data_IF_736420108731
#
_entry.id   IF_736420108731
#
_cell.length_a   1.000
_cell.length_b   1.000
_cell.length_c   1.000
_cell.angle_alpha   90.00
_cell.angle_beta   90.00
_cell.angle_gamma   90.00
#
_symmetry.space_group_name_H-M   'P 1'
#
loop_
_entity.id
_entity.type
_entity.pdbx_description
1 polymer ?
#
# COMPACT_ATOMS: atom_id res chain seq x y z
N UNK A 1 6.81 -25.46 27.47
CA UNK A 1 7.41 -23.88 28.36
C UNK A 1 8.42 -23.49 27.48
N UNK A 2 8.32 -22.30 26.83
CA UNK A 2 9.30 -21.72 25.93
C UNK A 2 11.10 -21.41 26.86
N UNK A 3 12.12 -22.05 26.81
CA UNK A 3 13.43 -21.52 27.31
C UNK A 3 13.21 -20.21 27.73
N UNK A 4 13.89 -19.64 28.72
CA UNK A 4 14.50 -18.70 29.23
C UNK A 4 15.44 -17.53 28.12
N UNK A 5 16.45 -18.53 27.29
CA UNK A 5 16.80 -18.37 25.90
C UNK A 5 15.98 -17.72 24.82
N UNK A 6 14.80 -18.13 24.92
CA UNK A 6 13.81 -18.27 23.13
C UNK A 6 13.19 -16.82 23.71
N UNK A 7 13.11 -16.70 24.90
CA UNK A 7 12.30 -15.42 25.39
C UNK A 7 13.57 -13.93 25.01
N UNK A 8 14.52 -14.55 25.91
CA UNK A 8 15.84 -13.72 25.54
C UNK A 8 16.01 -12.46 23.66
N UNK A 9 16.32 -13.81 23.25
CA UNK A 9 16.23 -14.03 21.95
C UNK A 9 15.27 -12.74 21.14
N UNK A 10 13.73 -13.33 21.78
CA UNK A 10 12.61 -12.56 21.18
C UNK A 10 12.51 -10.71 21.84
N UNK A 11 13.11 -10.66 22.86
CA UNK A 11 13.28 -9.60 23.46
C UNK A 11 14.02 -8.83 22.27
N UNK A 12 15.30 -9.42 22.13
CA UNK A 12 16.15 -8.27 20.96
C UNK A 12 15.55 -8.04 19.52
N UNK A 13 14.35 -8.58 19.26
CA UNK A 13 13.88 -8.84 18.23
C UNK A 13 12.51 -7.17 18.01
N UNK A 14 12.69 -7.45 19.38
CA UNK A 14 11.15 -6.32 19.73
C UNK A 14 11.76 -4.68 18.70
N UNK A 15 12.84 -4.32 18.76
CA UNK A 15 12.88 -2.94 18.53
C UNK A 15 13.37 -3.37 16.64
N UNK A 16 13.54 -3.99 16.43
CA UNK A 16 13.60 -4.69 14.75
C UNK A 16 12.27 -4.65 14.06
N UNK A 17 11.22 -5.24 14.76
CA UNK A 17 9.90 -5.63 14.05
C UNK A 17 9.29 -4.29 14.27
N UNK A 18 9.39 -3.25 15.45
CA UNK A 18 8.78 -2.11 15.28
C UNK A 18 9.44 -1.59 13.83
N UNK A 19 10.67 -1.34 14.21
CA UNK A 19 11.52 -0.18 12.73
C UNK A 19 10.22 -0.95 11.41
N UNK A 20 10.51 -2.36 11.52
CA UNK A 20 10.27 -2.75 9.90
C UNK A 20 8.10 -2.36 9.65
N UNK A 21 8.07 -2.74 11.12
CA UNK A 21 6.42 -2.23 10.35
C UNK A 21 5.95 -1.05 10.04
N UNK A 22 7.07 0.15 11.42
CA UNK A 22 6.54 1.75 10.96
C UNK A 22 7.70 1.85 9.24
N UNK A 23 8.69 1.35 9.14
CA UNK A 23 9.26 1.25 7.68
C UNK A 23 8.26 0.78 6.75
N UNK A 24 7.73 -0.26 6.82
CA UNK A 24 6.86 -0.93 5.88
C UNK A 24 5.41 0.09 5.15
N UNK A 25 5.16 0.57 6.24
CA UNK A 25 4.27 1.32 6.51
C UNK A 25 3.89 2.31 5.45
N UNK A 26 5.29 3.19 5.89
CA UNK A 26 5.65 4.48 5.32
C UNK A 26 6.34 4.11 3.70
N UNK A 27 7.06 3.27 3.51
CA UNK A 27 7.49 2.28 2.48
C UNK A 27 6.07 2.04 0.75
N UNK A 28 5.54 1.79 1.59
CA UNK A 28 3.81 1.50 1.05
C UNK A 28 3.19 2.78 0.51
N UNK A 29 3.08 3.86 1.59
CA UNK A 29 2.35 4.85 1.86
C UNK A 29 3.07 5.93 0.96
N UNK A 30 4.07 5.78 0.88
CA UNK A 30 5.26 6.95 -0.33
C UNK A 30 5.21 6.16 -1.44
N UNK A 31 5.26 4.93 -1.89
CA UNK A 31 5.08 4.71 -3.58
C UNK A 31 3.89 5.06 -4.07
N UNK A 32 2.67 4.83 -3.29
CA UNK A 32 1.30 5.10 -3.37
C UNK A 32 1.04 6.27 -3.87
N UNK A 33 2.04 7.20 -3.07
CA UNK A 33 1.74 8.86 -2.73
C UNK A 33 2.42 9.12 -4.29
N UNK A 34 3.51 8.76 -4.06
CA UNK A 34 4.37 9.21 -5.84
C UNK A 34 3.32 8.94 -6.65
N UNK A 35 3.08 7.51 -6.97
CA UNK A 35 2.19 7.54 -8.04
C UNK A 35 0.98 8.53 -8.37
N UNK A 36 0.08 8.65 -7.27
CA UNK A 36 -1.30 9.75 -6.90
C UNK A 36 -0.14 11.08 -7.45
N UNK A 37 0.62 11.54 -7.46
CA UNK A 37 1.18 12.82 -7.76
C UNK A 37 1.74 12.92 -8.77
N UNK A 38 2.16 12.29 -9.35
CA UNK A 38 2.89 11.91 -10.85
C UNK A 38 1.91 11.71 -11.75
N UNK A 39 0.95 11.15 -11.59
CA UNK A 39 0.01 10.70 -12.21
C UNK A 39 -1.01 12.18 -13.59
N UNK A 40 -1.11 13.08 -12.56
CA UNK A 40 -1.42 14.40 -12.98
C UNK A 40 -0.54 14.56 -14.05
N UNK A 41 1.04 14.19 -13.95
CA UNK A 41 2.00 14.88 -14.83
C UNK A 41 1.87 14.32 -16.39
N UNK A 42 1.11 13.09 -16.49
CA UNK A 42 1.02 12.25 -17.65
C UNK A 42 -0.59 12.81 -18.69
N UNK A 43 -1.30 13.73 -17.79
CA UNK A 43 -2.63 13.91 -18.73
C UNK A 43 -2.37 14.77 -19.79
N UNK A 44 -1.86 15.67 -19.70
CA UNK A 44 -1.17 16.61 -21.01
C UNK A 44 -0.91 15.45 -22.19
N UNK A 45 0.31 14.77 -22.21
CA UNK A 45 0.36 13.34 -22.83
C UNK A 45 -0.38 12.51 -23.50
N UNK A 46 -1.53 12.42 -22.82
CA UNK A 46 -2.69 11.67 -24.10
C UNK A 46 -3.62 12.50 -25.15
N UNK A 47 -3.33 13.94 -24.94
CA UNK A 47 -3.62 14.73 -26.18
C UNK A 47 -2.25 14.31 -27.65
N UNK A 48 -1.23 14.50 -27.03
CA UNK A 48 -0.21 14.24 -28.41
C UNK A 48 -0.27 13.00 -28.58
N UNK A 49 0.20 12.17 -27.39
CA UNK A 49 0.48 10.78 -27.31
C UNK A 49 -0.22 9.34 -26.48
N UNK A 50 -1.37 9.08 -27.03
CA UNK A 50 -1.98 8.25 -25.40
C UNK A 50 -1.10 7.11 -25.72
N UNK A 51 -0.82 6.72 -25.95
CA UNK A 51 -0.02 5.05 -26.03
C UNK A 51 1.08 5.30 -25.20
N UNK A 52 2.29 6.45 -25.36
CA UNK A 52 3.08 6.98 -24.40
C UNK A 52 2.53 7.44 -23.02
N UNK A 53 1.52 7.57 -22.51
CA UNK A 53 0.88 8.33 -22.01
C UNK A 53 0.41 6.78 -20.92
N UNK A 54 -0.29 6.44 -21.31
CA UNK A 54 -0.77 4.72 -21.03
C UNK A 54 0.73 3.88 -20.54
N UNK A 55 1.53 3.61 -21.41
CA UNK A 55 2.93 3.21 -21.19
C UNK A 55 3.63 3.25 -19.93
N UNK A 56 4.11 4.78 -19.48
CA UNK A 56 4.14 5.64 -18.03
C UNK A 56 3.36 4.97 -17.35
N UNK A 57 2.52 4.95 -17.64
CA UNK A 57 0.98 4.93 -16.43
C UNK A 57 1.62 3.16 -16.26
N UNK A 58 1.35 2.44 -16.97
CA UNK A 58 1.39 0.73 -16.86
C UNK A 58 2.84 0.70 -16.22
N UNK A 59 4.13 1.27 -16.92
CA UNK A 59 5.34 0.99 -15.87
C UNK A 59 5.39 1.32 -14.60
N UNK A 60 4.55 2.14 -14.00
CA UNK A 60 4.64 2.65 -12.42
C UNK A 60 3.53 1.86 -11.79
N UNK A 61 2.66 1.22 -12.79
CA UNK A 61 1.45 0.46 -11.89
C UNK A 61 2.48 -1.06 -11.87
N UNK A 62 2.63 -1.80 -12.82
CA UNK A 62 3.66 -2.61 -12.50
C UNK A 62 4.26 -2.65 -11.71
N UNK A 63 4.98 -1.67 -11.40
CA UNK A 63 6.32 -1.65 -10.22
C UNK A 63 5.25 -1.43 -9.12
N UNK A 64 4.26 -0.88 -8.71
CA UNK A 64 3.89 -0.93 -7.26
C UNK A 64 3.52 -2.26 -7.14
N UNK A 65 2.85 -3.30 -8.13
CA UNK A 65 1.96 -4.20 -7.95
C UNK A 65 2.98 -5.12 -7.66
N UNK A 66 4.13 -5.47 -7.25
CA UNK A 66 5.43 -6.09 -7.11
C UNK A 66 5.91 -5.84 -6.10
N UNK A 67 6.14 -4.94 -5.52
CA UNK A 67 6.55 -4.00 -4.27
C UNK A 67 5.34 -3.82 -3.18
N UNK A 68 4.27 -3.66 -3.32
CA UNK A 68 2.75 -2.95 -2.35
C UNK A 68 2.56 -4.59 -1.62
N UNK A 69 2.72 -5.61 -2.22
CA UNK A 69 1.97 -6.38 -1.19
C UNK A 69 2.60 -7.29 -1.30
N UNK A 70 4.15 -7.36 -1.38
CA UNK A 70 5.29 -7.79 -0.37
C UNK A 70 5.18 -7.37 1.01
N UNK A 71 5.41 -5.35 0.83
CA UNK A 71 5.94 -4.96 2.11
C UNK A 71 4.66 -4.83 2.92
N UNK A 72 3.31 -5.01 2.30
CA UNK A 72 2.00 -5.14 2.55
C UNK A 72 2.18 -6.57 3.82
N UNK A 73 2.69 -7.40 3.59
CA UNK A 73 2.44 -8.70 3.71
C UNK A 73 3.82 -9.23 5.05
N UNK A 74 5.07 -8.38 4.84
CA UNK A 74 6.20 -8.28 6.04
C UNK A 74 5.78 -7.49 6.60
N UNK A 75 4.54 -6.02 7.06
CA UNK A 75 4.02 -5.48 7.74
C UNK A 75 3.15 -5.53 8.54
N UNK A 76 2.34 -6.28 8.36
CA UNK A 76 1.44 -7.47 8.67
C UNK A 76 1.51 -8.19 9.82
N UNK A 77 2.91 -8.90 8.73
CA UNK A 77 2.99 -9.83 10.02
C UNK A 77 4.28 -9.40 11.33
N UNK A 78 4.45 -8.29 10.92
CA UNK A 78 5.31 -7.66 11.92
C UNK A 78 4.37 -6.91 13.00
N UNK A 79 3.42 -6.36 12.48
CA UNK A 79 2.34 -5.75 13.12
C UNK A 79 1.82 -6.66 14.37
N UNK A 80 1.45 -8.26 13.64
CA UNK A 80 0.50 -8.90 14.12
C UNK A 80 1.29 -9.86 15.29
N UNK A 81 3.21 -10.07 14.91
CA UNK A 81 3.63 -10.34 15.89
C UNK A 81 3.67 -9.94 17.38
N UNK A 82 3.86 -8.44 17.13
CA UNK A 82 4.11 -7.36 17.97
C UNK A 82 2.86 -6.91 18.92
N UNK A 83 1.94 -7.01 18.31
CA UNK A 83 0.13 -7.22 19.22
C UNK A 83 -0.12 -8.75 19.80
N UNK A 84 0.71 -9.77 19.22
CA UNK A 84 1.20 -11.24 20.29
C UNK A 84 1.82 -10.71 21.00
N UNK A 85 2.98 -10.26 20.91
CA UNK A 85 4.09 -9.95 22.04
C UNK A 85 3.27 -9.04 23.07
N UNK A 86 3.13 -8.26 22.65
CA UNK A 86 2.66 -6.68 23.83
C UNK A 86 1.47 -7.58 24.25
N UNK A 87 0.81 -8.21 24.03
CA UNK A 87 -0.82 -8.70 24.82
C UNK A 87 -0.17 -9.48 25.79
N UNK A 88 0.88 -10.66 25.18
CA UNK A 88 1.07 -11.12 25.98
C UNK A 88 1.95 -11.40 27.34
N UNK A 89 2.80 -9.82 27.28
CA UNK A 89 2.78 -9.07 28.64
C UNK A 89 1.87 -8.85 29.18
N UNK A 90 1.02 -7.53 28.77
CA UNK A 90 -0.04 -7.05 29.31
C UNK A 90 -1.15 -6.74 28.41
N UNK A 91 -1.96 -7.38 28.67
CA UNK A 91 -3.48 -7.96 28.01
C UNK A 91 -4.49 -6.46 27.62
N UNK A 92 -4.26 -5.71 29.49
CA UNK A 92 -4.63 -4.54 28.97
C UNK A 92 -4.30 -3.35 28.47
N UNK A 93 -3.49 -3.43 28.18
CA UNK A 93 -2.28 -2.40 27.28
C UNK A 93 -2.71 -1.82 26.26
N UNK A 94 -2.56 -0.42 26.20
CA UNK A 94 -2.88 0.41 24.98
C UNK A 94 -2.05 -0.45 23.65
N UNK A 95 -0.85 -0.67 23.51
CA UNK A 95 0.24 -1.48 22.81
C UNK A 95 -0.26 -2.09 22.03
N UNK A 96 -0.65 -3.03 22.30
CA UNK A 96 -1.06 -4.43 21.56
C UNK A 96 -2.34 -3.97 21.03
N UNK A 97 -3.21 -3.23 21.38
CA UNK A 97 -4.80 -2.66 20.93
C UNK A 97 -4.30 -2.15 19.17
N UNK A 98 -3.43 -1.26 19.61
CA UNK A 98 -2.74 -0.39 18.41
C UNK A 98 -2.29 -1.09 17.00
N UNK A 99 -1.16 -1.84 17.87
CA UNK A 99 -0.69 -3.29 16.85
C UNK A 99 -1.07 -4.57 16.25
N UNK A 100 -2.71 -4.46 17.23
CA UNK A 100 -3.14 -5.13 16.44
C UNK A 100 -4.19 -5.06 15.16
N UNK A 101 -4.86 -3.06 15.47
CA UNK A 101 -5.48 -2.53 14.90
C UNK A 101 -4.57 -1.93 13.63
N UNK A 102 -3.39 -2.16 13.80
CA UNK A 102 -2.29 -1.76 12.68
C UNK A 102 -2.45 -3.19 11.58
N UNK A 103 -2.32 -4.20 12.45
CA UNK A 103 -2.79 -5.71 11.55
C UNK A 103 -3.49 -5.72 10.85
N UNK A 104 -4.81 -5.31 11.46
CA UNK A 104 -5.82 -5.56 11.24
C UNK A 104 -6.48 -4.63 10.00
N UNK A 105 -5.81 -3.65 10.19
CA UNK A 105 -6.14 -2.30 9.18
C UNK A 105 -5.95 -2.92 7.65
N UNK A 106 -4.15 -2.95 7.34
CA UNK A 106 -3.43 -2.99 6.64
C UNK A 106 -4.16 -4.19 5.36
N UNK A 107 -4.88 -5.28 5.21
CA UNK A 107 -5.33 -6.23 4.41
C UNK A 107 -6.79 -5.32 4.04
N UNK A 108 -7.02 -4.00 4.78
CA UNK A 108 -8.61 -3.86 4.25
C UNK A 108 -7.70 -3.26 2.71
N UNK A 109 -6.36 -2.32 2.68
CA UNK A 109 -6.00 -2.11 1.21
C UNK A 109 -5.96 -3.18 0.28
N UNK A 110 -6.07 -4.38 0.53
CA UNK A 110 -6.12 -5.43 -0.28
C UNK A 110 -7.63 -5.82 -1.06
N UNK A 111 -8.64 -5.63 0.09
CA UNK A 111 -9.83 -5.77 -0.15
C UNK A 111 -10.09 -4.77 -1.15
N UNK A 112 -9.72 -3.02 -0.72
CA UNK A 112 -9.56 -2.25 -2.07
C UNK A 112 -9.54 -2.71 -3.01
N UNK A 113 -8.31 -2.68 -2.88
CA UNK A 113 -7.42 -2.90 -4.51
C UNK A 113 -8.45 -4.07 -5.55
N UNK A 114 -9.15 -4.81 -4.41
CA UNK A 114 -9.72 -6.39 -5.37
C UNK A 114 -10.92 -5.53 -5.40
N UNK A 115 -11.58 -5.29 -4.70
CA UNK A 115 -13.20 -4.77 -5.08
C UNK A 115 -13.29 -3.65 -6.09
N UNK A 116 -12.82 -2.65 -5.75
CA UNK A 116 -12.86 -1.32 -6.33
C UNK A 116 -12.23 -0.68 -7.52
N UNK A 117 -10.62 -1.38 -6.73
CA UNK A 117 -9.71 -0.48 -8.29
C UNK A 117 -9.42 -1.46 -9.33
N UNK A 118 -9.87 -3.33 -9.42
CA UNK A 118 -9.54 -3.62 -10.30
C UNK A 118 -10.10 -3.68 -11.61
N UNK A 119 -11.30 -3.47 -11.77
CA UNK A 119 -12.00 -3.41 -13.13
C UNK A 119 -11.13 -1.81 -13.74
N UNK A 120 -11.36 -0.49 -12.89
CA UNK A 120 -10.55 0.67 -13.44
C UNK A 120 -9.51 0.09 -13.60
N UNK A 121 -8.38 -0.93 -13.27
CA UNK A 121 -6.99 -1.06 -13.78
C UNK A 121 -7.11 -2.13 -15.02
N UNK A 122 -7.57 -2.87 -15.44
CA UNK A 122 -8.00 -3.44 -16.08
C UNK A 122 -8.24 -3.02 -17.41
N UNK A 123 -9.19 -2.06 -17.09
CA UNK A 123 -9.73 -1.18 -18.47
C UNK A 123 -8.30 -0.08 -18.92
N UNK A 124 -7.53 0.23 -17.91
CA UNK A 124 -6.31 0.77 -18.34
C UNK A 124 -4.94 -0.46 -18.63
N UNK A 125 -5.12 -1.10 -18.24
CA UNK A 125 -4.62 -2.18 -19.08
C UNK A 125 -4.50 -2.31 -20.45
N UNK A 126 -6.13 -2.88 -20.16
CA UNK A 126 -6.65 -2.89 -21.90
C UNK A 126 -5.88 -1.82 -22.70
N UNK A 127 -6.59 -0.58 -22.36
CA UNK A 127 -6.19 0.57 -23.44
C UNK A 127 -4.54 0.53 -23.50
N UNK A 128 -3.65 0.70 -22.51
CA UNK A 128 -2.53 0.23 -22.79
C UNK A 128 -1.71 -0.73 -23.75
N UNK A 129 -2.34 -2.10 -24.10
CA UNK A 129 -2.05 -2.76 -24.88
C UNK A 129 -2.87 -2.65 -26.09
N UNK A 130 -3.69 -1.84 -26.61
CA UNK A 130 -4.22 -1.40 -27.36
C UNK A 130 -3.45 -0.66 -28.90
N UNK A 131 -4.13 -0.97 -29.97
CA UNK A 131 -3.24 0.15 -31.09
C UNK A 131 -3.00 1.40 -31.03
N UNK A 132 -2.82 1.96 -31.53
CA UNK A 132 -2.43 3.33 -31.76
C UNK A 132 -3.59 3.76 -32.08
N UNK A 133 -3.91 3.78 -33.27
CA UNK A 133 -5.52 3.73 -34.40
C UNK A 133 -6.26 3.44 -33.31
N UNK A 134 -6.63 2.74 -32.76
CA UNK A 134 -7.93 2.60 -31.75
C UNK A 134 -7.36 3.46 -30.15
N UNK A 135 -6.72 3.90 -30.03
CA UNK A 135 -6.52 5.14 -29.23
C UNK A 135 -6.78 6.44 -29.35
N UNK A 136 -6.60 6.66 -30.61
CA UNK A 136 -7.16 7.87 -31.04
C UNK A 136 -8.53 7.86 -31.20
N UNK A 137 -9.54 7.33 -31.26
CA UNK A 137 -10.49 7.09 -31.20
C UNK A 137 -11.14 7.65 -29.72
N UNK A 138 -10.30 7.02 -28.53
CA UNK A 138 -10.64 6.72 -27.39
C UNK A 138 -10.10 7.80 -26.27
N UNK A 139 -9.22 9.05 -26.92
CA UNK A 139 -8.49 9.99 -26.39
C UNK A 139 -9.59 11.00 -24.82
N UNK A 140 -10.47 11.09 -25.44
CA UNK A 140 -11.21 11.53 -23.93
C UNK A 140 -11.69 10.48 -23.03
N UNK A 141 -11.82 9.26 -23.10
CA UNK A 141 -12.40 7.84 -22.76
C UNK A 141 -11.01 8.04 -21.68
N UNK A 142 -9.44 7.80 -22.06
CA UNK A 142 -8.29 7.68 -21.78
C UNK A 142 -7.97 8.81 -20.54
N UNK A 143 -8.28 10.36 -20.74
CA UNK A 143 -8.01 10.45 -19.56
C UNK A 143 -8.95 10.59 -18.51
N UNK A 144 -10.26 10.13 -18.80
CA UNK A 144 -11.38 9.82 -17.51
C UNK A 144 -10.95 8.49 -16.92
N UNK A 145 -10.14 7.62 -17.05
CA UNK A 145 -9.94 6.42 -16.99
C UNK A 145 -8.53 6.83 -15.76
N UNK A 146 -7.96 7.46 -16.59
CA UNK A 146 -6.74 7.42 -16.07
C UNK A 146 -7.24 8.39 -14.35
N UNK A 147 -7.93 9.65 -14.37
CA UNK A 147 -8.46 10.59 -13.92
C UNK A 147 -9.31 9.72 -12.73
N UNK A 148 -9.82 8.84 -12.78
CA UNK A 148 -10.77 7.92 -12.36
C UNK A 148 -9.46 6.65 -11.24
N UNK A 149 -8.99 6.42 -11.66
CA UNK A 149 -7.96 5.64 -11.61
C UNK A 149 -7.41 6.35 -10.08
N UNK A 150 -6.84 7.84 -10.78
CA UNK A 150 -5.69 8.22 -9.56
C UNK A 150 -6.54 8.66 -8.48
N UNK A 151 -8.09 9.08 -8.50
CA UNK A 151 -8.69 9.55 -7.83
C UNK A 151 -9.38 7.95 -6.54
N UNK A 152 -9.63 7.15 -7.25
CA UNK A 152 -9.31 5.46 -6.10
C UNK A 152 -8.10 5.49 -5.57
N UNK A 153 -7.18 6.12 -5.94
CA UNK A 153 -5.36 5.52 -5.53
C UNK A 153 -5.02 6.82 -4.02
N UNK A 154 -6.25 7.67 -4.35
CA UNK A 154 -5.94 8.05 -2.78
C UNK A 154 -6.84 7.84 -1.46
N UNK A 155 -7.71 7.13 -1.79
CA UNK A 155 -8.47 6.11 -0.82
C UNK A 155 -6.88 5.32 -0.42
N UNK A 156 -6.51 4.62 -1.52
CA UNK A 156 -5.96 3.40 -0.62
C UNK A 156 -4.15 3.74 -0.51
N UNK A 157 -4.05 4.84 -0.83
CA UNK A 157 -2.99 5.18 -0.09
C UNK A 157 -2.79 5.80 0.93
N UNK A 158 -4.23 6.51 1.75
CA UNK A 158 -4.67 6.42 3.29
C UNK A 158 -4.40 5.18 4.04
N UNK A 159 -4.94 4.27 3.30
CA UNK A 159 -4.66 2.93 4.74
C UNK A 159 -3.38 2.52 5.50
N UNK A 160 -1.94 2.84 4.28
CA UNK A 160 -0.96 2.72 5.02
C UNK A 160 0.12 3.94 5.74
N UNK A 161 -0.53 4.74 5.67
CA UNK A 161 -0.40 5.77 6.27
C UNK A 161 -0.88 5.99 7.28
N UNK A 162 -2.40 5.26 7.84
CA UNK A 162 -2.83 5.21 9.09
C UNK A 162 -2.10 4.40 9.97
N UNK A 163 -1.77 2.93 8.82
CA UNK A 163 -1.19 1.85 10.08
C UNK A 163 0.14 2.51 10.10
N UNK A 164 0.94 3.22 9.57
CA UNK A 164 2.07 3.90 9.95
C UNK A 164 2.05 4.92 11.12
N UNK A 165 0.97 5.36 11.30
CA UNK A 165 0.42 6.35 12.78
C UNK A 165 0.35 5.36 13.64
N UNK A 166 -0.60 4.34 13.59
CA UNK A 166 -1.09 3.20 14.24
C UNK A 166 0.31 2.70 14.84
N UNK A 167 1.56 2.26 14.24
CA UNK A 167 2.53 1.79 14.33
C UNK A 167 3.89 2.73 15.36
N UNK A 168 3.48 3.53 15.30
CA UNK A 168 4.57 4.92 15.66
C UNK A 168 3.50 4.98 17.37
N UNK A 169 2.07 5.16 17.30
CA UNK A 169 1.50 5.21 18.32
C UNK A 169 1.61 4.08 18.81
N UNK A 170 1.83 2.83 18.97
CA UNK A 170 2.31 1.90 19.86
C UNK A 170 3.21 1.76 20.15
N UNK A 171 4.30 2.42 19.17
CA UNK A 171 5.67 2.01 20.10
C UNK A 171 6.01 3.22 20.98
N UNK A 172 5.19 4.49 21.11
CA UNK A 172 5.39 5.36 22.03
C UNK A 172 4.46 4.95 23.43
N UNK A 173 3.51 4.18 23.02
CA UNK A 173 2.29 3.93 24.37
C UNK A 173 3.54 3.02 25.43
N UNK A 174 3.28 3.09 26.31
CA UNK A 174 3.30 2.59 27.62
C UNK A 174 3.01 1.11 27.96
#
# INVERSE_FOLDING_TARGET
MASSQNLSNLTMLVPVLKGAAIAGSFRNAGVMTMAHDLLPSIYPLVSTSPKLALQQWKFSYDLQSQIVPLTDLATIAACGGLAYLEHKTDSQGLAWKLWAGAAGLMPVGWLYVWVVMLEPSNKLVALATATESALEEKKAGTIDALQKFNGLMTVRMAIPWVVGGLAIAASLAK
#
